data_IF_324439623144
#
_entry.id   IF_324439623144
#
_cell.length_a   1.000
_cell.length_b   1.000
_cell.length_c   1.000
_cell.angle_alpha   90.00
_cell.angle_beta   90.00
_cell.angle_gamma   90.00
#
_symmetry.space_group_name_H-M   'P 1'
#
loop_
_entity.id
_entity.type
_entity.pdbx_description
1 polymer ?
#
# COMPACT_ATOMS: atom_id res chain seq x y z
N UNK A 1 -36.66 -4.12 28.70
CA UNK A 1 -36.38 -2.70 27.50
C UNK A 1 -36.14 -4.02 26.75
N UNK A 2 -36.66 -3.64 25.64
CA UNK A 2 -36.44 -4.76 24.33
C UNK A 2 -35.43 -4.96 23.43
N UNK A 3 -34.47 -5.66 23.01
CA UNK A 3 -34.02 -5.90 21.62
C UNK A 3 -33.90 -4.67 20.69
N UNK A 4 -32.36 -4.29 20.95
CA UNK A 4 -31.65 -4.13 19.62
C UNK A 4 -31.09 -5.15 18.87
N UNK A 5 -32.19 -5.95 18.20
CA UNK A 5 -31.63 -6.74 17.16
C UNK A 5 -30.37 -6.47 16.28
N UNK A 6 -29.14 -7.18 16.47
CA UNK A 6 -28.21 -7.05 15.61
C UNK A 6 -28.54 -7.10 14.08
N UNK A 7 -29.15 -6.26 13.13
CA UNK A 7 -29.04 -6.15 12.14
C UNK A 7 -27.35 -6.44 11.50
N UNK A 8 -27.15 -6.94 11.43
CA UNK A 8 -26.06 -8.05 10.53
C UNK A 8 -26.30 -7.65 8.72
N UNK A 9 -25.76 -6.02 8.95
CA UNK A 9 -25.70 -5.84 7.40
C UNK A 9 -24.39 -6.35 6.91
N UNK A 10 -25.21 -7.32 5.97
CA UNK A 10 -24.15 -8.01 5.24
C UNK A 10 -23.73 -6.82 4.03
N UNK A 11 -22.73 -6.50 4.36
CA UNK A 11 -21.82 -5.66 3.26
C UNK A 11 -20.95 -6.51 2.78
N UNK A 12 -21.61 -6.41 1.50
CA UNK A 12 -21.26 -7.22 0.41
C UNK A 12 -19.99 -6.89 0.10
N UNK A 13 -18.81 -7.88 0.08
CA UNK A 13 -17.54 -7.82 -0.09
C UNK A 13 -17.00 -7.77 -1.23
N UNK A 14 -17.38 -6.45 -1.54
CA UNK A 14 -16.53 -5.70 -3.06
C UNK A 14 -15.92 -4.98 -2.58
N UNK A 15 -14.85 -5.05 -2.22
CA UNK A 15 -13.74 -3.65 -2.03
C UNK A 15 -12.35 -4.40 -1.41
N UNK A 16 -11.77 -5.00 -1.89
CA UNK A 16 -10.41 -5.03 -1.67
C UNK A 16 -9.52 -3.47 -1.91
N UNK A 17 -9.16 -3.32 -1.05
CA UNK A 17 -8.62 -1.90 -1.60
C UNK A 17 -7.07 -1.81 -2.23
N UNK A 18 -6.59 -2.83 -1.97
CA UNK A 18 -5.13 -2.72 -2.15
C UNK A 18 -4.80 -4.62 -2.61
N UNK A 19 -5.56 -4.63 -3.71
CA UNK A 19 -5.03 -5.64 -5.19
C UNK A 19 -4.23 -5.24 -5.87
N UNK A 20 -3.40 -4.83 -5.69
CA UNK A 20 -2.08 -4.42 -6.73
C UNK A 20 -2.06 -5.98 -7.65
N UNK A 21 -2.25 -6.58 -8.29
CA UNK A 21 -1.60 -7.66 -9.30
C UNK A 21 -0.10 -7.99 -8.37
N UNK A 22 -0.09 -9.23 -7.94
CA UNK A 22 1.39 -9.55 -7.39
C UNK A 22 2.11 -9.45 -8.08
N UNK A 23 3.40 -8.52 -8.33
CA UNK A 23 4.13 -8.39 -9.62
C UNK A 23 4.89 -9.48 -9.85
N UNK A 24 4.75 -9.74 -11.38
CA UNK A 24 5.36 -10.76 -11.62
C UNK A 24 6.99 -11.17 -12.05
N UNK A 25 7.06 -10.32 -11.12
CA UNK A 25 9.31 -10.56 -11.07
C UNK A 25 9.54 -8.68 -9.94
N UNK A 26 10.93 -9.44 -9.61
CA UNK A 26 11.40 -8.51 -8.43
C UNK A 26 11.67 -7.28 -9.08
N UNK A 27 11.97 -6.91 -10.23
CA UNK A 27 12.22 -5.13 -11.12
C UNK A 27 10.77 -4.58 -11.26
N UNK A 28 9.31 -5.17 -11.36
CA UNK A 28 8.36 -5.21 -11.25
C UNK A 28 8.06 -4.39 -10.04
N UNK A 29 8.19 -5.35 -9.02
CA UNK A 29 7.54 -5.30 -7.73
C UNK A 29 8.39 -3.91 -7.15
N UNK A 30 9.86 -3.28 -7.83
CA UNK A 30 10.18 -2.51 -7.17
C UNK A 30 9.84 -1.36 -8.03
N UNK A 31 9.58 -1.55 -9.74
CA UNK A 31 8.59 -0.14 -9.88
C UNK A 31 7.35 0.25 -9.36
N UNK A 32 6.98 -1.22 -9.03
CA UNK A 32 5.75 -0.63 -8.40
C UNK A 32 5.61 0.02 -6.89
N UNK A 33 6.75 -0.32 -6.03
CA UNK A 33 7.07 0.49 -5.22
C UNK A 33 7.15 1.46 -5.23
N UNK A 34 8.30 2.64 -5.97
CA UNK A 34 8.28 3.43 -6.63
C UNK A 34 6.93 4.70 -6.67
N UNK A 35 5.98 3.69 -7.77
CA UNK A 35 4.92 4.15 -8.31
C UNK A 35 3.97 4.61 -7.27
N UNK A 36 3.77 3.85 -6.14
CA UNK A 36 2.81 4.08 -4.60
C UNK A 36 3.73 5.18 -3.93
N UNK A 37 5.23 4.84 -3.85
CA UNK A 37 5.84 6.36 -3.22
C UNK A 37 4.95 7.67 -3.77
N UNK A 38 4.94 7.45 -5.24
CA UNK A 38 5.07 8.75 -5.85
C UNK A 38 3.12 9.35 -5.44
N UNK A 39 2.79 8.05 -5.80
CA UNK A 39 0.98 8.18 -5.45
C UNK A 39 1.05 8.91 -3.94
N UNK A 40 1.63 8.31 -3.16
CA UNK A 40 1.61 8.64 -1.89
C UNK A 40 1.70 10.39 -1.64
N UNK A 41 2.97 10.58 -2.33
CA UNK A 41 3.61 12.02 -2.42
C UNK A 41 2.57 13.08 -2.88
N UNK A 42 2.02 12.73 -4.27
CA UNK A 42 0.99 13.55 -4.86
C UNK A 42 0.03 13.44 -3.59
N UNK A 43 -0.55 12.41 -3.46
CA UNK A 43 -1.79 12.52 -2.46
C UNK A 43 -1.66 13.37 -1.23
N UNK A 44 -0.43 13.73 -0.65
CA UNK A 44 0.48 14.26 0.26
C UNK A 44 -0.02 15.86 0.13
N UNK A 45 0.18 16.08 -1.68
CA UNK A 45 0.48 17.61 -1.83
C UNK A 45 -0.70 17.76 -1.68
N UNK A 46 -1.73 17.21 -2.06
CA UNK A 46 -3.49 17.79 -2.12
C UNK A 46 -4.33 17.35 -0.88
N UNK A 47 -3.46 16.38 0.01
CA UNK A 47 -4.52 16.22 1.22
C UNK A 47 -4.45 17.51 2.17
N UNK A 48 -5.45 17.76 2.71
CA UNK A 48 -5.87 19.06 3.96
C UNK A 48 -6.24 18.43 4.77
N UNK A 49 -7.13 17.58 4.96
CA UNK A 49 -7.24 16.67 6.10
C UNK A 49 -6.15 15.98 7.17
N UNK A 50 -6.21 16.37 7.80
CA UNK A 50 -5.11 15.55 9.03
C UNK A 50 -5.00 13.90 8.91
N UNK A 51 -5.88 13.40 9.26
CA UNK A 51 -5.84 12.26 8.93
C UNK A 51 -5.83 11.62 7.69
N UNK A 52 -6.12 12.31 6.76
CA UNK A 52 -5.63 11.82 5.46
C UNK A 52 -3.55 12.34 4.89
N UNK A 53 -3.39 13.32 5.67
CA UNK A 53 -1.79 13.62 5.62
C UNK A 53 -1.27 12.91 6.30
N UNK A 54 -1.94 11.98 7.56
CA UNK A 54 -1.09 11.07 8.58
C UNK A 54 -1.00 9.84 7.57
N UNK A 55 -2.13 9.43 7.06
CA UNK A 55 -2.44 8.26 6.38
C UNK A 55 -1.53 8.21 4.54
N UNK A 56 -1.43 9.43 4.03
CA UNK A 56 -0.02 9.48 3.15
C UNK A 56 1.28 9.38 3.57
N UNK A 57 1.08 9.85 5.17
CA UNK A 57 2.84 10.06 5.41
C UNK A 57 3.17 8.36 5.53
N UNK A 58 2.16 7.10 6.25
CA UNK A 58 2.16 5.85 6.56
C UNK A 58 2.48 5.15 4.89
N UNK A 59 1.05 5.57 4.19
CA UNK A 59 1.68 4.81 3.00
C UNK A 59 2.88 4.93 2.02
N UNK A 60 3.19 5.94 2.15
CA UNK A 60 4.62 6.52 1.53
C UNK A 60 5.99 5.90 2.31
N UNK A 61 5.95 5.60 3.45
CA UNK A 61 6.96 5.16 4.26
C UNK A 61 7.21 3.59 4.24
N UNK A 62 5.77 3.37 4.26
CA UNK A 62 5.30 1.79 3.81
C UNK A 62 5.74 1.26 2.52
N UNK A 63 5.99 1.54 1.50
CA UNK A 63 5.94 2.20 0.15
C UNK A 63 7.67 1.87 0.39
N UNK A 64 8.46 2.66 0.87
CA UNK A 64 9.67 3.29 0.82
C UNK A 64 10.48 2.05 1.39
N UNK A 65 9.76 1.64 2.23
CA UNK A 65 10.49 0.15 3.24
C UNK A 65 10.09 -1.18 2.47
N UNK A 66 9.39 -0.97 1.44
CA UNK A 66 9.17 -2.35 0.93
C UNK A 66 10.65 -1.80 -0.42
N UNK A 67 10.31 -0.86 -0.91
CA UNK A 67 11.59 -0.85 -2.06
C UNK A 67 13.26 -0.88 -1.25
N UNK A 68 13.29 -0.93 -0.09
CA UNK A 68 14.59 -0.90 0.06
C UNK A 68 14.94 -2.06 0.58
N UNK A 69 13.84 -3.20 0.97
CA UNK A 69 13.72 -4.59 1.10
C UNK A 69 13.74 -5.12 -0.24
N UNK A 70 13.16 -4.63 -1.37
CA UNK A 70 13.57 -5.32 -2.82
C UNK A 70 14.76 -5.01 -3.35
N UNK A 71 15.45 -3.65 -3.06
CA UNK A 71 17.28 -3.73 -3.25
C UNK A 71 17.83 -4.48 -3.05
N UNK A 72 17.53 -4.44 -1.85
CA UNK A 72 18.17 -5.43 -0.94
C UNK A 72 18.83 -6.85 -1.59
N UNK A 73 17.39 -7.58 -1.97
CA UNK A 73 17.15 -8.65 -2.43
C UNK A 73 17.68 -8.59 -4.24
N UNK A 74 17.56 -7.73 -5.19
CA UNK A 74 18.13 -7.53 -6.33
C UNK A 74 19.83 -7.53 -6.12
N UNK A 75 20.22 -7.10 -5.21
CA UNK A 75 21.78 -7.07 -4.74
C UNK A 75 21.81 -8.69 -5.26
N UNK A 76 21.40 -8.96 -3.87
CA UNK A 76 21.69 -10.47 -3.64
C UNK A 76 21.16 -11.18 -4.35
N UNK A 77 20.47 -11.61 -5.54
CA UNK A 77 20.46 -11.86 -6.29
C UNK A 77 21.37 -11.85 -7.68
N UNK A 78 21.86 -10.75 -7.80
CA UNK A 78 22.86 -10.59 -8.94
C UNK A 78 24.61 -11.01 -8.06
N UNK A 79 25.08 -10.97 -7.44
CA UNK A 79 26.26 -11.40 -6.32
C UNK A 79 25.86 -12.98 -6.07
N UNK A 80 24.96 -13.61 -6.22
CA UNK A 80 24.99 -14.87 -5.99
C UNK A 80 25.57 -15.92 -7.20
N UNK A 81 26.15 -15.41 -8.77
CA UNK A 81 26.46 -16.06 -9.70
C UNK A 81 27.42 -15.28 -10.13
#
# INVERSE_FOLDING_TARGET
MQLFHRSRAEHKDHDTPYSCPPPSGLLEEIELAKREMNDAYNHFQSASDPDLIDCCIYRGNAAWKRYQFLIREAKQTQMGT
#
